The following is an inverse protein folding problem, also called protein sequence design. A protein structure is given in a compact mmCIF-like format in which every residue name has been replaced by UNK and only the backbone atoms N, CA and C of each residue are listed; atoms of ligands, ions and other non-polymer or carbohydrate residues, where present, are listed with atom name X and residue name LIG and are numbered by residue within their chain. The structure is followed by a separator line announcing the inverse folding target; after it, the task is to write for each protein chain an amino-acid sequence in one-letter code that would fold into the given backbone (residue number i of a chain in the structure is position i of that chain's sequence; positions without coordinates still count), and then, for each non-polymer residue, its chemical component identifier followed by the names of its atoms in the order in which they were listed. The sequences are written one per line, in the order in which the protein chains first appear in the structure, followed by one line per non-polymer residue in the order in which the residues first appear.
data_IF_057753770020
#
_entry.id   IF_057753770020
#
_cell.length_a   1.000
_cell.length_b   1.000
_cell.length_c   1.000
_cell.angle_alpha   90.00
_cell.angle_beta   90.00
_cell.angle_gamma   90.00
#
_symmetry.space_group_name_H-M   'P 1'
#
loop_
_entity.id
_entity.type
_entity.pdbx_description
1 polymer ?
#
# COMPACT_ATOMS: atom_id res chain seq x y z
N UNK A 1 -12.53 15.24 -3.41
CA UNK A 1 -10.85 15.41 -2.53
C UNK A 1 -11.35 15.97 -1.18
N UNK A 2 -11.51 15.46 -0.44
CA UNK A 2 -11.70 15.54 0.86
C UNK A 2 -11.58 14.76 1.72
N UNK A 3 -11.99 13.05 1.30
CA UNK A 3 -11.42 12.06 2.03
C UNK A 3 -10.24 11.85 2.66
N UNK A 4 -9.16 11.59 1.48
CA UNK A 4 -7.59 11.53 1.97
C UNK A 4 -7.06 11.97 2.46
N UNK A 5 -6.74 13.28 2.60
CA UNK A 5 -6.25 14.47 3.64
C UNK A 5 -6.71 13.86 4.75
N UNK A 6 -8.15 14.16 4.76
CA UNK A 6 -8.62 13.62 6.41
C UNK A 6 -7.74 12.34 7.05
N UNK A 7 -7.63 11.10 6.00
CA UNK A 7 -6.65 10.25 6.51
C UNK A 7 -5.22 10.03 6.64
N UNK A 8 -4.44 11.10 5.90
CA UNK A 8 -3.35 11.50 6.68
C UNK A 8 -3.08 12.45 7.99
N UNK A 9 -4.37 13.21 7.81
CA UNK A 9 -3.82 14.04 9.41
C UNK A 9 -4.73 13.09 10.58
N UNK A 10 -5.77 12.09 10.17
CA UNK A 10 -6.10 11.32 10.90
C UNK A 10 -5.05 10.42 11.56
N UNK A 11 -4.26 9.67 10.69
CA UNK A 11 -3.19 8.73 11.09
C UNK A 11 -1.96 9.97 11.78
N UNK A 12 -1.44 10.97 11.05
CA UNK A 12 -0.93 11.60 12.50
C UNK A 12 -1.19 11.51 13.87
N UNK A 13 -2.41 12.34 14.01
CA UNK A 13 -2.90 12.61 15.35
C UNK A 13 -3.07 11.66 15.87
N UNK A 14 -3.48 10.37 15.41
CA UNK A 14 -3.48 8.77 15.99
C UNK A 14 -2.26 8.57 16.48
N UNK A 15 -1.17 8.18 15.73
CA UNK A 15 -0.05 8.14 16.31
C UNK A 15 0.87 8.76 17.55
N UNK A 16 0.63 10.52 17.16
CA UNK A 16 0.99 11.27 18.70
C UNK A 16 -0.27 10.87 19.62
N UNK A 17 -0.99 10.50 19.79
CA UNK A 17 -1.89 10.11 20.73
C UNK A 17 -0.84 8.87 21.06
N UNK A 18 -0.91 7.99 20.72
CA UNK A 18 -0.57 6.85 21.09
C UNK A 18 1.11 6.50 21.72
N UNK A 19 1.81 7.84 21.65
CA UNK A 19 3.23 7.86 21.95
C UNK A 19 2.53 7.35 23.82
N UNK A 20 1.65 8.04 24.89
CA UNK A 20 1.59 7.72 26.02
C UNK A 20 0.98 6.62 26.38
N UNK A 21 1.30 5.75 27.35
CA UNK A 21 0.41 4.38 27.79
C UNK A 21 -0.81 4.55 28.48
N UNK A 22 -0.97 5.62 29.19
CA UNK A 22 -2.80 6.17 29.30
C UNK A 22 -3.11 6.60 28.27
N UNK A 23 -2.73 7.51 27.52
CA UNK A 23 -3.58 7.49 25.86
C UNK A 23 -4.20 6.70 24.84
N UNK A 24 -2.63 5.17 24.74
CA UNK A 24 -3.09 4.26 24.46
C UNK A 24 -4.41 3.59 24.89
N UNK A 25 -4.30 3.55 26.36
CA UNK A 25 -5.54 3.16 27.38
C UNK A 25 -7.19 3.84 26.95
N UNK A 26 -7.08 4.49 26.98
CA UNK A 26 -8.05 5.59 26.72
C UNK A 26 -8.44 5.41 24.73
N UNK A 27 -7.60 5.27 24.33
CA UNK A 27 -7.79 4.80 22.56
C UNK A 27 -8.31 3.38 22.70
N UNK A 28 -8.27 2.32 23.10
CA UNK A 28 -8.36 1.28 23.56
C UNK A 28 -9.86 1.03 23.85
N UNK A 29 -10.43 1.79 24.78
CA UNK A 29 -11.80 2.07 25.08
C UNK A 29 -12.34 2.88 23.92
N UNK A 30 -11.90 3.96 23.49
CA UNK A 30 -12.80 4.86 23.04
C UNK A 30 -13.42 4.52 21.51
N UNK A 31 -12.98 2.87 21.31
CA UNK A 31 -12.64 2.79 19.75
C UNK A 31 -11.84 2.84 18.49
N UNK A 32 -11.07 3.45 18.92
CA UNK A 32 -9.61 4.07 18.05
C UNK A 32 -9.12 2.77 17.13
N UNK A 33 -9.20 1.03 17.72
CA UNK A 33 -8.72 0.28 17.00
C UNK A 33 -9.45 0.02 15.49
N UNK A 34 -10.47 0.20 15.23
CA UNK A 34 -11.72 -0.08 14.14
C UNK A 34 -11.08 0.73 13.58
N UNK A 35 -10.63 2.33 13.76
CA UNK A 35 -10.42 3.44 12.51
C UNK A 35 -9.25 3.23 12.27
N UNK A 36 -7.78 2.76 12.98
CA UNK A 36 -6.47 2.18 12.57
C UNK A 36 -6.70 0.67 12.00
N UNK A 37 -7.62 0.18 11.96
CA UNK A 37 -7.67 -0.67 11.44
C UNK A 37 -8.61 -0.64 9.55
N UNK A 38 -9.73 0.53 9.64
CA UNK A 38 -9.73 0.63 8.69
C UNK A 38 -8.54 1.57 7.64
N UNK A 39 -8.00 2.34 8.45
CA UNK A 39 -6.75 3.15 7.38
C UNK A 39 -5.99 2.00 7.01
N UNK A 40 -5.84 1.34 7.44
CA UNK A 40 -4.59 -0.26 6.99
C UNK A 40 -5.41 -1.13 6.06
N UNK A 41 -6.67 -0.91 6.08
CA UNK A 41 -7.23 -1.53 4.85
C UNK A 41 -7.85 -1.10 3.79
N UNK A 42 -8.21 0.09 4.20
CA UNK A 42 -8.54 1.32 3.22
C UNK A 42 -7.55 1.37 1.76
N UNK A 43 -7.95 0.01 0.95
CA UNK A 43 -6.98 0.60 -0.45
C UNK A 43 -8.20 0.15 -1.21
N UNK A 44 -9.15 0.19 -1.01
CA UNK A 44 -10.43 0.06 -1.87
C UNK A 44 -11.39 1.38 -1.95
N UNK A 45 -11.35 1.79 -3.19
CA UNK A 45 -12.41 2.92 -3.50
C UNK A 45 -12.44 3.25 -5.10
N UNK A 46 -11.03 4.33 -5.18
CA UNK A 46 -11.15 5.21 -6.78
C UNK A 46 -10.27 4.52 -7.72
N UNK A 47 -11.48 3.94 -8.37
CA UNK A 47 -10.13 3.90 -10.04
C UNK A 47 -10.03 5.25 -10.46
N UNK A 48 -9.02 6.62 -9.30
CA UNK A 48 -9.03 7.44 -10.05
C UNK A 48 -7.42 7.64 -10.09
N UNK A 49 -7.07 8.88 -11.00
CA UNK A 49 -5.96 8.82 -11.42
C UNK A 49 -4.60 8.55 -10.32
N UNK A 50 -3.56 8.17 -10.26
CA UNK A 50 -2.80 7.35 -8.97
C UNK A 50 -2.30 9.03 -8.06
N UNK A 51 -3.12 9.16 -6.98
CA UNK A 51 -3.19 9.90 -6.61
C UNK A 51 -1.62 9.82 -5.47
N UNK A 52 -0.96 10.47 -5.52
CA UNK A 52 0.61 10.06 -5.07
C UNK A 52 0.51 8.45 -3.68
N UNK A 53 0.59 7.52 -4.13
CA UNK A 53 0.92 6.09 -3.89
C UNK A 53 1.66 6.51 -2.26
N UNK A 54 2.70 7.17 -1.76
CA UNK A 54 3.45 7.58 -1.34
C UNK A 54 2.78 7.75 -0.01
N UNK A 55 1.63 8.69 0.28
CA UNK A 55 0.63 9.58 0.65
C UNK A 55 -0.30 8.19 1.52
N UNK A 56 -0.71 7.27 1.17
CA UNK A 56 -1.52 6.30 1.68
C UNK A 56 -0.80 5.59 2.29
N UNK A 57 0.77 5.21 1.98
CA UNK A 57 1.67 4.70 2.41
C UNK A 57 2.11 4.59 4.00
N UNK A 58 2.39 6.29 3.40
CA UNK A 58 2.59 6.79 5.14
C UNK A 58 1.64 6.65 5.90
N UNK A 59 0.37 6.65 5.26
CA UNK A 59 -0.52 6.80 6.22
C UNK A 59 -0.97 5.02 6.89
N UNK A 60 -0.87 4.50 6.24
CA UNK A 60 -0.85 3.18 7.00
C UNK A 60 0.34 2.51 7.33
N UNK A 61 1.97 3.09 7.55
CA UNK A 61 2.98 3.04 8.24
C UNK A 61 2.19 3.68 9.45
N UNK A 62 1.97 4.83 9.62
CA UNK A 62 1.51 5.53 11.06
C UNK A 62 0.69 4.81 11.49
N UNK A 63 -0.52 4.35 11.04
CA UNK A 63 -1.34 3.46 11.79
C UNK A 63 -1.41 1.99 12.22
N UNK A 64 -0.29 1.40 11.46
CA UNK A 64 0.67 0.14 12.13
C UNK A 64 1.30 0.58 13.34
N UNK A 65 2.08 1.71 13.82
CA UNK A 65 2.72 2.03 14.50
C UNK A 65 2.13 2.56 15.93
N UNK A 66 1.05 3.53 15.20
CA UNK A 66 0.08 3.33 16.45
C UNK A 66 -0.95 1.96 17.23
N UNK A 67 -1.45 1.10 16.35
CA UNK A 67 -1.71 -0.39 16.76
C UNK A 67 -0.58 -0.85 17.49
N UNK A 68 0.80 -1.03 17.36
CA UNK A 68 1.47 -1.15 18.04
C UNK A 68 1.76 -0.88 19.30
N UNK A 69 1.55 0.20 19.32
CA UNK A 69 1.73 1.14 20.84
C UNK A 69 0.47 0.50 21.91
N UNK A 70 -0.62 0.31 21.03
CA UNK A 70 -2.09 0.42 21.92
C UNK A 70 -1.74 -1.34 22.41
N UNK A 71 -1.41 -1.88 21.55
CA UNK A 71 -1.15 -3.75 21.78
C UNK A 71 -0.23 -3.77 22.89
N UNK A 72 0.90 -2.99 22.69
CA UNK A 72 1.77 -2.70 23.62
C UNK A 72 1.55 -2.11 25.08
N UNK A 73 0.94 -1.36 24.71
CA UNK A 73 0.35 -1.00 26.18
C UNK A 73 -0.55 -1.37 26.97
N UNK A 74 -1.06 -2.91 26.69
CA UNK A 74 -1.32 -3.80 27.28
C UNK A 74 -1.39 -4.22 28.36
N UNK A 75 -2.12 -3.45 29.96
CA UNK A 75 -1.70 -4.15 30.85
C UNK A 75 -1.58 -5.55 31.63
N UNK A 76 -2.37 -6.28 30.86
CA UNK A 76 -2.65 -7.85 31.34
C UNK A 76 -1.66 -8.41 29.86
N UNK A 77 -0.36 -9.01 30.94
CA UNK A 77 0.70 -9.24 30.37
C UNK A 77 -0.17 -10.72 29.20
N UNK A 78 -1.05 -11.66 29.53
CA UNK A 78 -1.35 -12.79 29.44
C UNK A 78 -1.76 -12.71 27.77
N UNK A 79 -3.25 -11.24 27.60
CA UNK A 79 -3.28 -11.16 26.77
C UNK A 79 -2.29 -10.00 25.97
N UNK A 80 -1.53 -9.27 26.30
CA UNK A 80 -0.12 -8.34 25.54
C UNK A 80 0.35 -9.43 24.69
N UNK A 81 1.13 -10.48 25.62
CA UNK A 81 1.52 -11.83 24.06
C UNK A 81 0.71 -12.23 23.62
N UNK A 82 -0.25 -12.11 23.65
CA UNK A 82 -1.71 -12.69 22.97
C UNK A 82 -1.83 -11.85 21.45
N UNK A 83 -1.85 -10.83 22.28
CA UNK A 83 -2.86 -10.01 20.59
C UNK A 83 -0.89 -9.74 19.89
N UNK A 84 -0.22 -9.55 20.59
CA UNK A 84 1.70 -8.91 19.77
C UNK A 84 1.84 -10.39 18.71
N UNK A 85 1.70 -11.59 19.32
CA UNK A 85 1.74 -13.09 18.78
C UNK A 85 0.77 -12.52 17.04
N UNK A 86 -0.73 -12.17 17.48
CA UNK A 86 -1.27 -12.00 16.40
C UNK A 86 -1.04 -10.80 15.76
N UNK A 87 -0.82 -9.60 16.17
CA UNK A 87 -0.17 -8.24 15.42
C UNK A 87 0.57 -8.51 14.53
N UNK A 88 1.71 -9.67 14.88
CA UNK A 88 3.41 -9.88 14.10
C UNK A 88 2.84 -10.59 13.53
N UNK A 89 2.10 -11.60 13.35
CA UNK A 89 1.57 -12.47 11.67
C UNK A 89 0.58 -12.12 10.77
N UNK A 90 -0.29 -10.49 10.86
CA UNK A 90 -0.82 -9.74 10.07
C UNK A 90 -0.07 -9.10 10.16
N UNK A 91 1.35 -7.85 10.07
CA UNK A 91 2.33 -7.54 9.94
C UNK A 91 2.63 -8.22 8.66
N UNK A 92 3.55 -9.29 9.05
CA UNK A 92 4.16 -10.15 8.04
C UNK A 92 3.39 -10.51 6.84
N UNK A 93 2.06 -11.07 6.77
CA UNK A 93 0.98 -11.07 6.26
C UNK A 93 0.94 -9.98 5.29
N UNK A 94 0.75 -8.58 5.85
CA UNK A 94 0.72 -7.20 4.98
C UNK A 94 1.99 -6.62 4.54
N UNK A 95 3.45 -7.21 4.86
CA UNK A 95 4.44 -6.55 4.57
C UNK A 95 4.46 -7.44 3.26
N UNK A 96 4.49 -9.20 3.41
CA UNK A 96 5.04 -9.67 2.28
C UNK A 96 3.42 -9.75 1.03
N UNK A 97 2.16 -9.17 1.32
CA UNK A 97 1.29 -8.77 0.45
C UNK A 97 1.89 -7.18 -0.58
N UNK A 98 1.95 -6.46 0.47
CA UNK A 98 2.72 -5.23 -0.53
C UNK A 98 3.75 -5.52 -1.32
N UNK A 99 5.11 -6.65 -1.03
CA UNK A 99 6.00 -6.79 -1.67
C UNK A 99 5.55 -7.44 -2.56
N UNK A 100 4.50 -8.36 -3.00
CA UNK A 100 4.19 -9.10 -4.19
C UNK A 100 3.26 -8.25 -5.13
N UNK A 101 2.71 -7.07 -4.46
CA UNK A 101 1.94 -5.70 -4.57
C UNK A 101 3.31 -5.45 -6.20
N UNK A 102 3.94 -4.80 -5.34
CA UNK A 102 4.63 -4.20 -5.61
C UNK A 102 6.10 -4.72 -7.25
N UNK A 103 6.12 -6.30 -6.75
CA UNK A 103 6.90 -6.61 -7.62
C UNK A 103 5.77 -6.90 -9.67
N UNK A 104 4.23 -7.32 -9.09
CA UNK A 104 3.27 -7.13 -9.74
C UNK A 104 3.36 -5.78 -10.55
N UNK A 105 3.47 -4.79 -9.98
CA UNK A 105 3.42 -3.48 -10.76
C UNK A 105 4.71 -3.29 -11.73
N UNK A 106 6.21 -3.49 -10.71
CA UNK A 106 7.16 -3.69 -11.98
C UNK A 106 6.96 -4.40 -13.18
N UNK A 107 6.46 -5.91 -13.23
CA UNK A 107 5.97 -6.67 -14.41
C UNK A 107 4.96 -6.03 -15.25
N UNK A 108 4.32 -5.08 -14.87
CA UNK A 108 3.43 -4.59 -15.65
C UNK A 108 4.05 -3.72 -16.30
N UNK A 109 4.95 -2.96 -15.77
CA UNK A 109 5.83 -1.42 -16.16
C UNK A 109 6.61 -2.04 -17.30
N UNK A 110 7.39 -3.05 -16.73
CA UNK A 110 8.47 -3.79 -17.71
C UNK A 110 7.52 -4.50 -19.11
N UNK A 111 6.79 -4.98 -19.08
CA UNK A 111 5.77 -5.94 -19.95
C UNK A 111 5.37 -4.50 -21.14
N UNK A 112 4.65 -3.46 -20.06
CA UNK A 112 4.43 -2.37 -21.40
C UNK A 112 5.43 -1.80 -22.43
N UNK A 113 6.60 -2.07 -22.03
CA UNK A 113 7.78 -1.92 -22.52
C UNK A 113 8.55 -2.74 -23.54
N UNK A 114 7.02 -3.20 -24.13
CA UNK A 114 7.75 -4.83 -25.25
C UNK A 114 8.58 -3.55 -27.04
N UNK A 115 8.90 -4.34 -28.00
CA UNK A 115 9.96 -3.85 -28.94
C UNK A 115 8.94 -2.65 -29.86
N UNK A 116 8.95 -1.66 -29.99
CA UNK A 116 8.46 -0.38 -30.61
C UNK A 116 9.99 -0.67 -30.97
N UNK A 117 9.75 -0.53 -32.21
CA UNK A 117 11.06 -0.82 -33.18
C UNK A 117 11.52 -2.42 -34.30
N UNK A 118 10.74 -3.13 -34.30
CA UNK A 118 11.57 -3.71 -35.55
C UNK A 118 10.41 -3.53 -36.71
N UNK A 119 10.33 -2.51 -36.92
CA UNK A 119 9.65 -1.86 -38.47
C UNK A 119 10.45 -3.16 -39.65
N UNK A 120 9.95 -3.69 -40.14
CA UNK A 120 10.20 -4.33 -41.18
C UNK A 120 10.72 -3.59 -42.42
N UNK A 121 11.62 -3.54 -42.84
CA UNK A 121 12.60 -3.16 -43.61
C UNK A 121 13.16 -4.21 -44.79
N UNK A 122 12.49 -5.27 -45.11
CA UNK A 122 13.03 -6.05 -45.95
C UNK A 122 12.48 -6.15 -47.29
N UNK A 123 12.71 -5.45 -48.21
CA UNK A 123 12.50 -5.04 -49.67
C UNK A 123 12.26 -6.56 -49.94
N UNK A 124 11.20 -7.40 -49.96
CA UNK A 124 11.35 -8.75 -51.02
C UNK A 124 10.48 -8.64 -52.22
N UNK A 125 10.50 -7.79 -53.38
CA UNK A 125 9.71 -7.98 -54.07
C UNK A 125 9.61 -7.14 -55.11
N UNK A 126 10.35 -7.34 -56.32
CA UNK A 126 10.38 -6.62 -57.50
C UNK A 126 11.43 -7.55 -58.78
N UNK A 127 11.39 -9.03 -59.09
CA UNK A 127 11.78 -9.48 -60.46
C UNK A 127 10.63 -9.12 -61.35
N UNK A 128 10.75 -8.22 -62.29
CA UNK A 128 9.76 -7.89 -63.14
C UNK A 128 10.52 -6.87 -64.41
N UNK A 129 11.24 -7.80 -65.50
CA UNK A 129 11.58 -6.89 -66.66
C UNK A 129 10.57 -6.05 -67.30
N UNK A 130 10.91 -5.31 -68.09
CA UNK A 130 10.30 -4.53 -69.65
C UNK A 130 11.25 -3.45 -70.14
N UNK A 131 12.39 -3.54 -71.31
CA UNK A 131 11.71 -4.06 -72.51
C UNK A 131 11.32 -2.80 -73.29
N UNK A 132 11.73 -1.91 -73.62
CA UNK A 132 11.76 -0.74 -74.70
C UNK A 132 12.84 -0.71 -75.22
N UNK A 133 13.07 -0.74 -76.33
CA UNK A 133 12.49 -0.08 -77.33
C UNK A 133 13.12 1.02 -78.43
#
# INVERSE_FOLDING_TARGET
MLATRDKEDMSRTLLAMSSSQESCLAMRKSGCLPLLIQILHDSDGEPGPPESPTGAKDARMRANAALHNIVFSQPDEGQAKKEMRVLHVLEQIRSYSETCWDWLQMQSRDGARGPEGAGTGRDWGGLGGAGRG
#
